data_IF_711348735475
#
_entry.id   IF_711348735475
#
_cell.length_a   1.000
_cell.length_b   1.000
_cell.length_c   1.000
_cell.angle_alpha   90.00
_cell.angle_beta   90.00
_cell.angle_gamma   90.00
#
_symmetry.space_group_name_H-M   'P 1'
#
loop_
_entity.id
_entity.type
_entity.pdbx_description
1 polymer ?
#
# COMPACT_ATOMS: atom_id res chain seq x y z
N UNK A 1 2.17 -5.33 12.90
CA UNK A 1 3.55 -5.25 12.74
C UNK A 1 3.53 -4.73 11.58
N UNK A 2 4.46 -3.38 11.18
CA UNK A 2 5.02 -2.94 10.17
C UNK A 2 6.63 -3.32 10.28
N UNK A 3 6.63 -4.41 9.04
CA UNK A 3 8.26 -4.51 9.01
C UNK A 3 9.00 -3.21 8.29
N UNK A 4 9.83 -2.67 8.98
CA UNK A 4 10.71 -1.27 8.81
C UNK A 4 11.32 -1.53 7.21
N UNK A 5 10.40 -0.81 6.49
CA UNK A 5 11.15 -1.03 5.04
C UNK A 5 12.52 -0.73 5.23
N UNK A 6 13.40 -1.40 4.66
CA UNK A 6 14.86 -1.47 4.87
C UNK A 6 15.34 0.01 4.01
N UNK A 7 14.81 0.43 3.06
CA UNK A 7 15.25 1.37 2.63
C UNK A 7 14.77 2.81 3.23
N UNK A 8 13.95 2.84 4.54
CA UNK A 8 14.27 3.79 5.28
C UNK A 8 14.51 3.57 6.71
N UNK A 9 15.67 2.83 6.86
CA UNK A 9 16.60 3.18 8.67
C UNK A 9 16.81 4.58 8.98
N UNK A 10 16.18 5.70 8.94
CA UNK A 10 16.21 7.22 9.55
C UNK A 10 15.60 7.27 10.75
N UNK A 11 16.17 7.05 11.98
CA UNK A 11 16.28 7.12 13.10
C UNK A 11 14.89 7.56 13.41
N UNK A 12 14.00 6.74 14.43
CA UNK A 12 13.40 6.76 15.45
C UNK A 12 13.68 6.57 16.73
N UNK A 13 13.94 8.00 17.02
CA UNK A 13 14.34 8.05 18.64
C UNK A 13 14.19 7.09 19.39
N UNK A 14 14.70 6.70 20.96
CA UNK A 14 14.48 5.50 22.04
C UNK A 14 13.65 6.42 22.89
N UNK A 15 12.34 6.62 22.74
CA UNK A 15 11.35 6.10 24.06
C UNK A 15 10.34 5.53 23.72
N UNK A 16 9.40 5.12 24.62
CA UNK A 16 8.17 4.33 24.74
C UNK A 16 7.41 5.38 24.95
N UNK A 17 6.43 5.22 23.82
CA UNK A 17 5.31 6.26 23.48
C UNK A 17 4.16 5.60 23.13
N UNK A 18 2.71 5.56 23.97
CA UNK A 18 1.61 5.42 24.22
C UNK A 18 1.07 6.36 22.61
N UNK A 19 0.46 5.76 21.28
CA UNK A 19 0.12 7.18 20.76
C UNK A 19 -1.30 6.45 19.76
N UNK A 20 -2.59 7.34 20.12
CA UNK A 20 -3.19 6.88 19.15
C UNK A 20 -3.29 7.49 17.79
N UNK A 21 -3.26 6.83 16.96
CA UNK A 21 -2.73 6.92 15.78
C UNK A 21 -4.22 6.79 14.82
N UNK A 22 -4.97 7.99 14.13
CA UNK A 22 -6.23 7.76 12.89
C UNK A 22 -5.50 7.50 12.05
N UNK A 23 -5.63 6.34 11.35
CA UNK A 23 -5.89 6.15 10.16
C UNK A 23 -7.04 5.86 9.43
N UNK A 24 -6.55 5.82 8.04
CA UNK A 24 -8.31 6.19 7.18
C UNK A 24 -9.00 4.84 7.62
N UNK A 25 -8.84 3.43 8.04
CA UNK A 25 -9.85 2.90 8.63
C UNK A 25 -10.44 3.10 9.82
N UNK A 26 -10.31 3.70 10.80
CA UNK A 26 -10.03 3.79 12.24
C UNK A 26 -9.25 4.16 13.39
N UNK A 27 -9.44 4.41 14.81
CA UNK A 27 -8.72 4.66 15.37
C UNK A 27 -7.85 3.36 15.50
N UNK A 28 -6.44 3.50 15.17
CA UNK A 28 -5.46 2.05 15.96
C UNK A 28 -4.72 2.70 16.92
N UNK A 29 -5.07 2.12 17.91
CA UNK A 29 -4.30 2.06 19.27
C UNK A 29 -2.67 1.89 19.00
N UNK A 30 -1.41 2.45 18.69
CA UNK A 30 0.09 2.13 18.47
C UNK A 30 0.59 2.18 19.49
N UNK A 31 1.70 0.71 19.78
CA UNK A 31 2.24 0.71 21.01
C UNK A 31 3.59 0.75 20.63
N UNK A 32 4.76 2.12 20.70
CA UNK A 32 5.52 1.54 20.23
C UNK A 32 6.84 1.36 21.77
N UNK A 33 7.55 0.38 21.72
CA UNK A 33 8.07 -0.28 22.63
C UNK A 33 10.09 -0.56 22.35
N UNK A 34 10.58 0.75 23.12
CA UNK A 34 12.09 0.92 23.11
C UNK A 34 12.55 -0.44 23.36
N UNK A 35 12.09 -1.54 24.31
CA UNK A 35 13.44 -2.60 24.71
C UNK A 35 12.63 -3.98 24.93
N UNK A 36 13.34 -4.37 24.73
CA UNK A 36 12.99 -6.31 24.44
C UNK A 36 11.70 -6.74 25.83
N UNK A 37 13.11 -6.38 26.87
CA UNK A 37 12.84 -7.01 28.10
C UNK A 37 12.02 -6.75 28.64
N UNK A 38 10.76 -6.44 28.51
CA UNK A 38 9.65 -6.07 29.54
C UNK A 38 8.08 -6.99 28.75
N UNK A 39 8.21 -7.55 27.79
CA UNK A 39 7.13 -7.89 27.18
C UNK A 39 7.60 -9.44 26.48
N UNK A 40 6.67 -10.59 26.82
CA UNK A 40 6.94 -11.85 26.06
C UNK A 40 6.03 -11.80 24.72
N UNK A 41 6.75 -13.04 23.94
CA UNK A 41 5.31 -13.50 22.82
C UNK A 41 3.97 -13.32 22.96
N UNK A 42 3.59 -13.77 24.44
CA UNK A 42 1.98 -13.87 24.50
C UNK A 42 1.35 -12.66 24.68
N UNK A 43 2.31 -11.66 25.62
CA UNK A 43 1.79 -10.31 26.03
C UNK A 43 1.73 -9.91 24.89
N UNK A 44 2.66 -9.76 23.92
CA UNK A 44 2.64 -8.87 22.47
C UNK A 44 1.14 -9.61 21.79
N UNK A 45 0.76 -10.93 21.55
CA UNK A 45 -0.14 -11.83 21.01
C UNK A 45 -1.49 -10.68 21.78
N UNK A 46 -1.82 -10.99 22.95
CA UNK A 46 -2.80 -10.64 23.48
C UNK A 46 -2.84 -8.94 23.16
N UNK A 47 -1.72 -8.00 22.70
CA UNK A 47 -2.03 -6.96 22.67
C UNK A 47 -2.49 -6.56 21.17
N UNK A 48 -1.83 -7.21 20.05
CA UNK A 48 -2.40 -7.70 18.85
C UNK A 48 -3.87 -8.03 18.70
N UNK A 49 -4.55 -9.24 19.58
CA UNK A 49 -5.98 -9.93 19.80
C UNK A 49 -6.86 -8.65 20.02
N UNK A 50 -6.17 -7.26 20.88
CA UNK A 50 -7.11 -6.18 21.23
C UNK A 50 -7.08 -5.37 20.53
N UNK A 51 -6.54 -5.44 18.78
CA UNK A 51 -6.64 -4.56 17.96
C UNK A 51 -5.66 -3.53 18.64
N UNK A 52 -4.55 -3.61 19.03
CA UNK A 52 -3.38 -2.93 18.78
C UNK A 52 -2.13 -3.16 17.71
N UNK A 53 -1.64 -1.72 16.97
CA UNK A 53 -0.63 -2.02 15.94
C UNK A 53 0.73 -1.88 17.13
N UNK A 54 1.23 -3.12 17.53
CA UNK A 54 2.49 -2.85 17.94
C UNK A 54 3.88 -2.94 17.31
N UNK A 55 4.50 -2.29 17.76
CA UNK A 55 5.93 -1.65 17.08
C UNK A 55 6.91 -1.79 17.97
N UNK A 56 7.91 -2.69 17.94
CA UNK A 56 9.10 -3.78 18.92
C UNK A 56 10.51 -3.24 17.92
N UNK A 57 11.12 -2.39 18.99
CA UNK A 57 12.20 -2.37 18.17
C UNK A 57 13.32 -3.39 18.79
N UNK A 58 14.34 -4.19 18.21
CA UNK A 58 15.53 -5.10 18.56
C UNK A 58 14.72 -6.27 19.34
N UNK A 59 13.18 -6.47 18.93
CA UNK A 59 12.85 -8.22 19.00
C UNK A 59 13.67 -8.86 18.12
N UNK A 60 13.91 -10.21 18.39
CA UNK A 60 14.26 -11.73 17.40
C UNK A 60 13.32 -11.77 17.00
N UNK A 61 13.26 -11.79 15.48
CA UNK A 61 11.99 -12.14 14.27
C UNK A 61 11.36 -13.54 15.02
N UNK A 62 11.95 -14.31 15.61
CA UNK A 62 11.43 -15.73 16.22
C UNK A 62 10.81 -15.00 17.19
N UNK A 63 10.75 -14.37 18.10
CA UNK A 63 9.71 -13.93 19.50
C UNK A 63 8.62 -13.07 18.48
N UNK A 64 9.44 -12.48 17.39
CA UNK A 64 7.80 -11.89 16.84
C UNK A 64 6.69 -12.79 16.14
N UNK A 65 7.59 -13.59 15.64
CA UNK A 65 6.91 -14.88 14.77
C UNK A 65 6.25 -15.49 15.79
N UNK A 66 6.36 -15.75 16.69
CA UNK A 66 5.99 -16.62 17.80
C UNK A 66 4.26 -15.52 18.19
N UNK A 67 4.74 -14.26 18.69
CA UNK A 67 3.20 -13.21 19.05
C UNK A 67 2.43 -13.69 17.75
N UNK A 68 2.79 -12.94 16.78
CA UNK A 68 2.12 -13.34 15.35
C UNK A 68 1.31 -13.95 15.85
N UNK A 69 1.75 -15.40 15.80
CA UNK A 69 1.43 -17.01 15.57
C UNK A 69 0.41 -17.12 16.81
N UNK A 70 0.32 -16.70 17.30
CA UNK A 70 -0.55 -17.14 19.20
C UNK A 70 -1.60 -15.89 19.04
N UNK A 71 -1.45 -14.94 18.11
CA UNK A 71 -2.56 -13.96 18.16
C UNK A 71 -3.67 -14.34 17.63
N UNK A 72 -3.43 -15.20 16.37
CA UNK A 72 -4.42 -15.95 15.13
C UNK A 72 -5.14 -17.10 16.01
N UNK A 73 -6.60 -16.86 15.70
CA UNK A 73 -7.56 -18.48 15.90
C UNK A 73 -7.92 -18.88 15.03
N UNK A 74 -8.24 -20.32 15.29
CA UNK A 74 -8.93 -21.12 14.65
C UNK A 74 -9.54 -21.94 14.78
N UNK A 75 -11.16 -21.87 14.78
CA UNK A 75 -12.13 -23.41 15.23
C UNK A 75 -11.45 -24.89 14.38
N UNK A 76 -11.31 -24.54 13.47
CA UNK A 76 -11.12 -25.57 12.53
C UNK A 76 -10.05 -26.84 12.83
N UNK A 77 -10.89 -27.87 12.05
CA UNK A 77 -9.88 -29.21 13.03
C UNK A 77 -8.48 -29.36 12.16
N UNK A 78 -7.93 -28.74 10.78
CA UNK A 78 -6.97 -28.50 10.02
C UNK A 78 -6.28 -27.39 10.73
N UNK A 79 -7.14 -26.93 11.87
CA UNK A 79 -5.79 -25.81 12.45
C UNK A 79 -5.30 -24.86 11.45
N UNK A 80 -6.39 -24.74 9.98
CA UNK A 80 -5.68 -23.64 8.94
C UNK A 80 -6.46 -22.03 9.61
N UNK A 81 -5.90 -20.96 9.03
CA UNK A 81 -6.44 -19.56 8.81
C UNK A 81 -6.32 -19.11 7.46
N UNK A 82 -7.80 -18.52 7.23
CA UNK A 82 -7.89 -18.14 6.23
C UNK A 82 -6.87 -16.53 6.15
N UNK A 83 -5.79 -16.72 5.37
CA UNK A 83 -5.41 -15.54 4.61
C UNK A 83 -5.42 -14.55 3.20
N UNK A 84 -5.83 -13.11 3.95
CA UNK A 84 -6.22 -12.54 2.40
C UNK A 84 -4.85 -12.13 1.81
N UNK A 85 -4.56 -12.15 0.84
CA UNK A 85 -3.01 -11.55 0.71
C UNK A 85 -3.87 -10.62 -0.33
N UNK A 86 -2.45 -8.84 -0.07
CA UNK A 86 -3.57 -8.14 -0.48
C UNK A 86 -2.00 -6.89 -0.76
N UNK A 87 -2.00 -6.61 -2.22
CA UNK A 87 -0.78 -5.59 -2.32
C UNK A 87 -0.36 -4.21 -1.45
N UNK A 88 0.85 -3.91 -1.62
CA UNK A 88 0.96 -1.88 -1.12
C UNK A 88 -0.55 -1.14 -1.32
N UNK A 89 -1.33 -1.35 -2.21
CA UNK A 89 -2.25 -0.27 -2.67
C UNK A 89 -3.25 -0.56 -1.68
N UNK A 90 -3.17 -2.13 -1.01
CA UNK A 90 -4.62 -2.11 -0.13
C UNK A 90 -5.82 -3.48 -1.29
N UNK A 91 -5.16 -3.42 -2.57
CA UNK A 91 -6.12 -4.03 -3.52
C UNK A 91 -5.37 -5.97 -3.05
N UNK A 92 -6.88 -6.52 -3.03
CA UNK A 92 -6.73 -7.95 -2.71
C UNK A 92 -6.03 -8.34 -4.14
N UNK A 93 -4.95 -9.54 -3.97
CA UNK A 93 -4.61 -10.07 -5.23
C UNK A 93 -5.02 -11.73 -4.76
N UNK A 94 -4.92 -12.20 -3.73
CA UNK A 94 -5.01 -13.57 -3.34
C UNK A 94 -5.82 -14.02 -2.02
N UNK A 95 -6.05 -15.13 -1.90
CA UNK A 95 -6.53 -15.82 -1.14
C UNK A 95 -6.18 -17.32 -0.94
N UNK A 96 -5.45 -17.70 0.93
CA UNK A 96 -4.81 -18.99 0.59
C UNK A 96 -4.86 -18.89 2.32
N UNK A 97 -4.16 -20.03 2.74
CA UNK A 97 -4.40 -20.44 3.81
C UNK A 97 -3.09 -20.49 4.21
N UNK A 98 -2.98 -20.35 5.94
CA UNK A 98 -1.89 -20.32 6.71
C UNK A 98 -2.31 -21.48 7.83
N UNK A 99 -1.24 -21.59 8.20
CA UNK A 99 -1.01 -22.60 9.49
C UNK A 99 -0.05 -21.25 10.82
N UNK A 100 0.13 -22.29 12.07
CA UNK A 100 1.38 -21.35 13.02
C UNK A 100 2.42 -21.79 12.26
N UNK A 101 2.79 -22.64 11.68
CA UNK A 101 4.48 -22.68 11.26
C UNK A 101 4.31 -21.79 10.07
N UNK A 102 3.49 -21.68 9.06
CA UNK A 102 4.10 -20.61 7.89
C UNK A 102 3.74 -19.32 8.39
N UNK A 103 3.52 -19.02 9.26
CA UNK A 103 3.31 -17.68 9.86
C UNK A 103 4.53 -17.24 10.78
N UNK A 104 5.23 -17.98 11.07
CA UNK A 104 6.58 -17.88 11.62
C UNK A 104 7.53 -18.12 10.57
N UNK A 105 7.08 -18.74 9.76
CA UNK A 105 8.11 -18.43 8.35
C UNK A 105 7.99 -17.80 8.13
N UNK A 106 6.50 -16.97 7.76
CA UNK A 106 6.55 -15.69 7.12
C UNK A 106 6.97 -14.59 7.24
N UNK A 107 7.07 -14.59 8.75
CA UNK A 107 7.73 -13.11 9.37
C UNK A 107 9.60 -14.02 10.02
N UNK A 108 10.20 -14.90 9.70
CA UNK A 108 11.05 -14.61 9.63
C UNK A 108 12.34 -14.58 8.98
N UNK A 109 11.56 -15.07 7.63
CA UNK A 109 11.97 -14.91 6.16
C UNK A 109 11.76 -13.81 5.74
N UNK A 110 10.63 -12.90 6.12
CA UNK A 110 9.74 -11.62 5.19
C UNK A 110 9.59 -12.33 4.28
N UNK A 111 8.97 -13.17 3.63
CA UNK A 111 8.52 -13.64 2.39
C UNK A 111 7.09 -13.90 2.15
N UNK A 112 6.12 -13.88 1.64
CA UNK A 112 4.99 -14.47 0.96
C UNK A 112 4.74 -15.86 1.23
N UNK A 113 4.84 -16.90 2.31
CA UNK A 113 5.09 -18.16 2.84
C UNK A 113 3.27 -18.49 3.93
N UNK A 114 3.02 -19.77 2.92
CA UNK A 114 1.63 -20.09 3.30
C UNK A 114 1.58 -21.86 3.42
N UNK A 115 -0.12 -21.95 3.74
CA UNK A 115 0.17 -23.76 3.77
C UNK A 115 -0.45 -24.03 2.62
N UNK A 116 -0.02 -25.09 1.82
CA UNK A 116 -0.82 -25.54 0.81
C UNK A 116 -1.85 -26.78 1.28
N UNK A 117 -3.22 -26.67 0.86
CA UNK A 117 -3.53 -27.82 1.47
C UNK A 117 -3.71 -28.77 0.05
N UNK A 118 -3.50 -28.74 -1.04
CA UNK A 118 -3.49 -29.44 -1.44
C UNK A 118 -2.19 -30.54 -1.39
N UNK A 119 -0.94 -29.44 -1.08
CA UNK A 119 0.55 -30.24 -1.24
C UNK A 119 0.99 -30.94 0.15
N UNK A 120 -0.39 -30.48 0.93
CA UNK A 120 -0.02 -30.53 2.92
C UNK A 120 0.86 -30.33 2.55
N UNK A 121 1.51 -29.10 3.18
CA UNK A 121 2.89 -28.49 3.19
C UNK A 121 2.99 -27.41 3.41
N UNK A 122 4.27 -26.27 3.66
CA UNK A 122 4.47 -25.08 3.64
C UNK A 122 4.64 -24.30 1.85
N UNK A 123 4.29 -23.34 1.43
CA UNK A 123 4.18 -22.90 0.03
C UNK A 123 4.96 -21.23 0.15
N UNK A 124 5.84 -21.50 -0.26
CA UNK A 124 7.10 -20.19 -0.85
C UNK A 124 6.78 -19.95 -1.85
N UNK A 125 5.82 -18.62 -1.97
CA UNK A 125 5.05 -17.97 -3.04
C UNK A 125 6.64 -17.51 -4.08
N UNK A 126 6.55 -18.39 -5.29
CA UNK A 126 7.22 -17.83 -6.22
C UNK A 126 8.94 -18.44 -6.05
N UNK A 127 8.90 -19.18 -5.04
CA UNK A 127 10.11 -20.13 -5.29
C UNK A 127 10.48 -21.00 -6.60
N UNK A 128 8.92 -21.30 -7.72
CA UNK A 128 8.82 -22.11 -8.35
C UNK A 128 8.95 -21.46 -9.89
N UNK A 129 8.39 -19.79 -10.28
CA UNK A 129 8.32 -19.03 -10.90
C UNK A 129 8.70 -17.75 -10.59
N UNK A 130 9.86 -17.89 -9.59
CA UNK A 130 10.46 -16.63 -9.70
C UNK A 130 9.70 -15.35 -9.19
N UNK A 131 8.13 -14.88 -9.18
CA UNK A 131 7.51 -14.54 -8.94
C UNK A 131 7.26 -14.59 -6.71
N UNK A 132 8.31 -14.39 -6.41
CA UNK A 132 7.81 -13.85 -5.16
C UNK A 132 7.94 -12.59 -4.55
N UNK A 133 7.28 -12.90 -3.37
CA UNK A 133 7.12 -11.65 -2.50
C UNK A 133 7.58 -11.33 -1.03
N UNK A 134 7.80 -10.01 -0.58
CA UNK A 134 8.35 -9.55 0.25
C UNK A 134 7.28 -9.35 1.02
N UNK A 135 6.70 -9.44 2.74
CA UNK A 135 5.67 -9.29 3.13
C UNK A 135 6.41 -7.98 3.97
N UNK A 136 5.29 -7.44 3.71
CA UNK A 136 5.28 -5.87 4.19
C UNK A 136 4.47 -5.58 6.05
N UNK A 137 3.44 -6.31 6.09
CA UNK A 137 2.47 -6.69 7.06
C UNK A 137 1.84 -7.45 7.68
N UNK A 138 1.42 -7.81 8.44
CA UNK A 138 0.35 -8.74 9.30
C UNK A 138 -0.86 -7.88 9.46
N UNK A 139 -2.17 -8.22 9.32
CA UNK A 139 -3.07 -7.74 10.29
C UNK A 139 -4.04 -8.43 10.76
N UNK A 140 -4.40 -8.82 11.58
CA UNK A 140 -5.58 -9.44 12.19
C UNK A 140 -7.23 -9.07 11.89
N UNK A 141 -8.01 -9.37 11.72
CA UNK A 141 -9.63 -9.19 11.75
C UNK A 141 -9.87 -9.01 12.99
N UNK A 142 -11.14 -8.25 13.08
CA UNK A 142 -11.65 -7.74 14.76
C UNK A 142 -11.97 -8.71 15.58
N UNK A 143 -12.27 -10.16 15.22
CA UNK A 143 -12.05 -11.54 16.17
C UNK A 143 -11.05 -12.49 15.94
N UNK A 144 -9.60 -12.09 14.84
CA UNK A 144 -9.04 -12.40 14.75
C UNK A 144 -8.41 -13.89 14.33
N UNK A 145 -9.75 -14.54 13.91
CA UNK A 145 -9.73 -15.82 13.04
C UNK A 145 -9.20 -15.73 11.24
N UNK A 146 -9.18 -14.78 10.84
CA UNK A 146 -8.86 -14.00 9.22
C UNK A 146 -7.47 -13.48 9.48
N UNK A 147 -6.59 -13.74 8.60
CA UNK A 147 -5.27 -12.63 8.65
C UNK A 147 -5.14 -11.90 7.00
N UNK A 148 -4.64 -10.58 7.42
CA UNK A 148 -4.46 -10.17 5.81
C UNK A 148 -3.06 -9.75 5.99
N UNK A 149 -2.28 -10.80 4.55
CA UNK A 149 -0.56 -10.44 4.58
C UNK A 149 -0.58 -9.50 3.67
N UNK A 150 0.19 -8.04 3.75
CA UNK A 150 0.13 -7.12 2.84
C UNK A 150 1.79 -7.40 2.59
N UNK A 151 2.10 -7.74 1.41
CA UNK A 151 3.21 -7.74 0.22
C UNK A 151 3.32 -7.14 -0.89
N UNK A 152 4.46 -6.83 -1.26
CA UNK A 152 5.33 -6.51 -2.14
C UNK A 152 5.36 -7.43 -3.32
N UNK A 153 4.37 -7.79 -4.03
CA UNK A 153 4.40 -9.01 -5.32
C UNK A 153 6.46 -8.89 -6.55
N UNK A 154 6.84 -9.22 -6.70
CA UNK A 154 7.92 -9.38 -7.46
C UNK A 154 8.00 -10.13 -8.75
N UNK A 155 8.96 -9.86 -9.56
CA UNK A 155 8.59 -10.99 -10.69
C UNK A 155 8.97 -9.99 -12.34
N UNK A 156 8.92 -10.03 -13.27
CA UNK A 156 9.09 -9.35 -14.50
C UNK A 156 7.96 -10.50 -15.89
N UNK A 157 6.80 -10.27 -15.87
CA UNK A 157 5.80 -9.11 -14.96
C UNK A 157 5.79 -9.82 -13.77
N UNK A 158 5.56 -8.93 -12.46
CA UNK A 158 4.97 -9.41 -11.66
C UNK A 158 3.67 -10.01 -11.56
N UNK A 159 3.52 -11.15 -11.07
CA UNK A 159 2.41 -12.00 -10.85
C UNK A 159 1.89 -12.50 -9.69
N UNK A 160 1.19 -12.75 -8.84
CA UNK A 160 0.08 -13.66 -8.01
C UNK A 160 -0.35 -15.09 -8.67
N UNK A 161 -1.05 -14.77 -9.72
CA UNK A 161 -1.82 -15.60 -10.46
C UNK A 161 -0.62 -16.76 -11.02
N UNK A 162 -1.11 -17.73 -11.08
CA UNK A 162 -0.29 -19.40 -12.14
C UNK A 162 -0.64 -18.69 -13.88
N UNK A 163 -1.86 -18.14 -13.79
CA UNK A 163 -2.06 -17.27 -15.20
C UNK A 163 -1.49 -15.65 -15.65
N UNK A 164 -0.41 -15.49 -15.06
CA UNK A 164 0.00 -14.08 -15.15
C UNK A 164 -0.41 -12.98 -15.03
N UNK A 165 -1.57 -13.14 -14.41
CA UNK A 165 -2.18 -11.77 -13.99
C UNK A 165 -1.82 -11.30 -12.58
N UNK A 166 -1.80 -10.31 -11.53
CA UNK A 166 -1.32 -9.24 -11.01
C UNK A 166 -1.93 -10.45 -9.71
N UNK A 167 -3.51 -10.46 -9.28
CA UNK A 167 -4.12 -11.34 -8.73
C UNK A 167 -4.89 -12.16 -9.47
N UNK A 168 -5.30 -13.46 -8.30
CA UNK A 168 -6.08 -14.25 -8.23
C UNK A 168 -7.39 -13.97 -9.28
N UNK A 169 -8.23 -12.60 -8.88
CA UNK A 169 -9.20 -11.81 -9.59
C UNK A 169 -9.14 -11.25 -11.05
N UNK A 170 -7.83 -11.30 -11.97
CA UNK A 170 -7.06 -10.77 -12.57
C UNK A 170 -6.49 -9.36 -12.85
N UNK A 171 -6.41 -8.08 -13.71
CA UNK A 171 -5.45 -7.02 -13.08
C UNK A 171 -6.16 -6.62 -12.04
N UNK A 172 -5.52 -5.10 -11.61
CA UNK A 172 -5.94 -4.43 -10.45
C UNK A 172 -6.98 -3.13 -11.58
N UNK A 173 -8.10 -2.83 -10.92
CA UNK A 173 -8.92 -1.86 -11.45
C UNK A 173 -8.81 -0.58 -11.13
N UNK A 174 -9.22 0.59 -11.36
CA UNK A 174 -9.40 1.96 -10.43
C UNK A 174 -7.80 3.21 -10.96
N UNK A 175 -7.45 3.03 -10.18
CA UNK A 175 -6.02 3.69 -10.09
C UNK A 175 -4.47 2.91 -10.66
N UNK A 176 -4.79 1.68 -10.10
CA UNK A 176 -3.36 0.59 -10.76
C UNK A 176 -3.83 0.50 -12.05
N UNK A 177 -4.98 0.03 -12.43
CA UNK A 177 -5.54 -0.31 -13.74
C UNK A 177 -4.73 0.88 -14.69
N UNK A 178 -5.07 1.89 -14.21
CA UNK A 178 -4.67 3.15 -15.03
C UNK A 178 -3.17 3.43 -15.43
N UNK A 179 -2.21 3.43 -13.70
CA UNK A 179 -1.00 3.30 -13.45
C UNK A 179 -0.73 2.24 -14.88
N UNK A 180 -0.75 0.87 -14.88
CA UNK A 180 -0.65 0.35 -15.40
C UNK A 180 -0.50 0.65 -17.12
N UNK A 181 -1.86 1.15 -17.62
CA UNK A 181 -2.02 1.41 -19.00
C UNK A 181 -1.30 2.47 -19.44
N UNK A 182 -1.20 3.48 -18.45
CA UNK A 182 0.00 4.67 -18.46
C UNK A 182 1.16 4.15 -18.86
N UNK A 183 1.80 3.36 -17.93
CA UNK A 183 2.98 2.66 -18.02
C UNK A 183 3.35 1.61 -19.36
N UNK A 184 2.17 1.03 -19.78
CA UNK A 184 2.67 0.06 -21.13
C UNK A 184 2.31 1.52 -22.40
N UNK A 185 1.85 2.72 -22.42
CA UNK A 185 1.84 3.48 -23.26
C UNK A 185 2.94 4.28 -23.51
N UNK A 186 3.01 4.18 -22.55
CA UNK A 186 4.55 5.10 -22.06
C UNK A 186 6.14 4.39 -22.79
N UNK A 187 5.72 2.97 -22.73
CA UNK A 187 6.56 2.29 -23.40
C UNK A 187 6.41 2.06 -24.94
N UNK A 188 5.14 1.63 -24.90
CA UNK A 188 4.56 0.87 -26.59
C UNK A 188 3.84 1.94 -27.42
N UNK A 189 4.00 2.91 -27.29
CA UNK A 189 2.98 4.16 -27.88
C UNK A 189 3.00 4.31 -29.20
N UNK A 190 2.86 4.28 -30.38
CA UNK A 190 2.45 4.62 -31.62
C UNK A 190 3.22 6.32 -31.73
N UNK A 191 3.73 6.61 -32.71
CA UNK A 191 4.24 7.77 -33.26
C UNK A 191 3.14 8.79 -33.47
N UNK A 192 2.96 9.98 -33.20
CA UNK A 192 1.87 10.68 -33.23
C UNK A 192 0.55 10.28 -32.18
N UNK A 193 0.73 9.51 -31.86
CA UNK A 193 -0.43 9.13 -30.49
C UNK A 193 -0.27 10.35 -29.66
N UNK A 194 -1.83 10.50 -29.31
CA UNK A 194 -2.12 11.72 -27.97
C UNK A 194 -1.43 11.08 -26.57
N UNK A 195 -1.20 9.99 -26.13
CA UNK A 195 -0.98 9.67 -25.40
C UNK A 195 0.49 10.27 -25.45
N UNK A 196 1.37 9.74 -26.59
CA UNK A 196 2.64 9.64 -27.10
C UNK A 196 3.12 11.19 -26.81
N UNK A 197 2.35 12.42 -27.69
CA UNK A 197 2.41 13.71 -27.55
C UNK A 197 2.50 14.50 -26.07
N UNK A 198 1.44 13.60 -24.88
CA UNK A 198 1.56 13.89 -23.51
C UNK A 198 3.03 13.86 -22.76
N UNK A 199 4.08 12.69 -23.33
CA UNK A 199 4.97 12.56 -22.75
C UNK A 199 6.44 13.22 -23.60
N UNK A 200 5.74 13.71 -24.49
CA UNK A 200 7.03 14.51 -24.81
C UNK A 200 7.28 15.60 -25.06
N UNK A 201 5.75 16.45 -24.86
CA UNK A 201 5.42 17.89 -24.79
C UNK A 201 5.20 17.90 -23.30
N UNK A 202 5.98 18.23 -22.57
CA UNK A 202 5.68 19.25 -20.67
C UNK A 202 5.00 20.23 -21.36
N UNK A 203 4.98 21.28 -21.78
CA UNK A 203 3.89 21.87 -22.15
C UNK A 203 2.37 22.04 -22.03
N UNK A 204 2.60 20.74 -22.96
CA UNK A 204 0.73 20.40 -23.33
C UNK A 204 0.60 19.58 -22.20
N UNK A 205 1.49 18.79 -21.56
CA UNK A 205 1.34 18.11 -19.90
C UNK A 205 0.76 18.76 -19.47
N UNK A 206 1.33 20.23 -18.80
CA UNK A 206 1.11 20.69 -17.85
C UNK A 206 0.43 21.85 -18.09
N UNK A 207 -0.16 21.90 -19.29
CA UNK A 207 -1.22 23.37 -19.26
C UNK A 207 -2.65 22.30 -19.55
N UNK A 208 -2.87 20.83 -20.14
CA UNK A 208 -4.03 20.40 -19.69
C UNK A 208 -4.19 20.16 -18.18
N UNK A 209 -3.17 19.66 -17.51
CA UNK A 209 -3.19 19.39 -15.77
C UNK A 209 -3.90 20.41 -15.36
N UNK A 210 -3.54 21.55 -15.81
CA UNK A 210 -3.71 22.81 -15.07
C UNK A 210 -5.53 23.69 -15.51
N UNK A 211 -5.14 23.35 -16.68
CA UNK A 211 -7.07 23.11 -17.07
C UNK A 211 -7.80 22.33 -16.33
N UNK A 212 -7.61 21.16 -16.81
CA UNK A 212 -8.82 19.89 -15.73
C UNK A 212 -8.53 20.55 -13.94
N UNK A 213 -7.54 21.17 -13.72
CA UNK A 213 -7.27 21.06 -12.02
C UNK A 213 -8.92 22.40 -12.24
N UNK A 214 -8.62 24.11 -13.00
CA UNK A 214 -9.62 24.58 -13.32
C UNK A 214 -11.00 24.28 -13.23
N UNK A 215 -11.20 23.47 -14.30
CA UNK A 215 -12.15 22.67 -14.50
C UNK A 215 -13.07 21.94 -13.36
N UNK A 216 -12.38 21.17 -12.92
CA UNK A 216 -12.49 20.35 -11.61
C UNK A 216 -13.23 21.37 -10.28
N UNK A 217 -12.29 23.18 -10.22
CA UNK A 217 -12.88 23.63 -9.08
C UNK A 217 -13.61 24.74 -9.76
N UNK A 218 -14.32 24.72 -10.90
CA UNK A 218 -15.32 25.61 -11.42
C UNK A 218 -16.70 24.75 -11.29
N UNK A 219 -16.53 23.36 -11.39
CA UNK A 219 -17.88 22.47 -11.72
C UNK A 219 -18.39 22.38 -10.63
N UNK A 220 -19.71 22.22 -10.85
CA UNK A 220 -21.09 22.36 -9.70
C UNK A 220 -21.81 21.13 -9.86
N UNK A 221 -22.24 20.17 -10.82
CA UNK A 221 -23.02 19.36 -11.51
C UNK A 221 -22.06 17.98 -10.99
N UNK A 222 -22.71 17.23 -10.06
CA UNK A 222 -22.49 16.11 -9.27
C UNK A 222 -21.45 14.93 -10.73
N UNK A 223 -21.87 15.04 -11.80
CA UNK A 223 -21.47 14.27 -12.91
C UNK A 223 -20.51 14.77 -13.39
N UNK A 224 -20.27 16.23 -13.70
CA UNK A 224 -19.18 17.05 -14.12
C UNK A 224 -17.97 17.41 -13.32
N UNK A 225 -18.48 17.28 -12.16
CA UNK A 225 -17.29 17.31 -10.76
C UNK A 225 -16.69 15.95 -11.26
N UNK A 226 -17.08 14.74 -11.06
CA UNK A 226 -16.97 13.58 -11.27
C UNK A 226 -15.57 13.22 -12.57
N UNK A 227 -16.18 13.83 -13.60
CA UNK A 227 -14.99 13.71 -15.04
C UNK A 227 -13.94 14.51 -14.71
N UNK A 228 -14.48 16.02 -14.52
CA UNK A 228 -13.11 16.44 -13.96
C UNK A 228 -12.31 15.89 -13.15
N UNK A 229 -12.54 15.62 -11.83
CA UNK A 229 -11.83 14.64 -11.16
C UNK A 229 -10.99 13.78 -11.76
N UNK A 230 -11.77 12.63 -12.70
CA UNK A 230 -11.29 11.49 -13.66
C UNK A 230 -9.83 12.41 -14.64
N UNK A 231 -10.33 13.40 -15.01
CA UNK A 231 -9.11 13.96 -15.70
C UNK A 231 -7.87 14.26 -15.02
N UNK A 232 -8.27 15.44 -14.06
CA UNK A 232 -6.89 15.50 -13.25
C UNK A 232 -6.36 14.18 -12.88
N UNK A 233 -6.70 13.15 -12.29
CA UNK A 233 -6.28 12.12 -11.63
C UNK A 233 -5.50 11.62 -13.29
N UNK A 234 -6.42 11.52 -14.26
CA UNK A 234 -4.88 10.84 -15.45
C UNK A 234 -3.95 11.60 -15.86
N UNK A 235 -4.73 12.62 -16.04
CA UNK A 235 -3.44 13.52 -16.43
C UNK A 235 -1.98 13.98 -15.00
N UNK A 236 -2.57 13.83 -13.95
CA UNK A 236 -1.55 13.40 -12.52
C UNK A 236 -1.21 11.99 -12.84
N UNK A 237 -1.15 11.16 -13.44
CA UNK A 237 -0.61 9.76 -13.55
C UNK A 237 -0.18 9.89 -14.64
N UNK A 238 -0.51 10.49 -15.25
CA UNK A 238 0.63 10.62 -16.78
C UNK A 238 1.94 11.42 -16.56
N UNK A 239 2.25 12.49 -15.37
CA UNK A 239 2.67 12.84 -15.17
C UNK A 239 3.74 12.20 -13.83
N UNK A 240 3.17 11.42 -13.26
CA UNK A 240 4.04 10.82 -11.98
C UNK A 240 4.42 9.96 -12.72
N UNK A 241 3.52 8.78 -14.14
CA UNK A 241 4.45 7.76 -14.85
C UNK A 241 5.76 8.59 -15.32
N UNK A 242 5.93 9.51 -16.15
CA UNK A 242 7.03 10.12 -16.75
C UNK A 242 7.82 10.59 -15.79
N UNK A 243 7.61 10.57 -14.40
CA UNK A 243 8.72 11.42 -13.43
C UNK A 243 8.78 9.99 -12.88
N UNK A 244 8.68 8.56 -13.53
CA UNK A 244 9.02 7.32 -12.28
C UNK A 244 8.76 6.69 -11.21
N UNK A 245 7.70 7.89 -11.10
CA UNK A 245 6.69 7.30 -9.46
C UNK A 245 5.56 6.98 -9.83
N UNK A 246 4.81 6.25 -8.79
CA UNK A 246 3.76 5.76 -9.51
C UNK A 246 2.50 5.51 -8.38
N UNK A 247 1.48 5.22 -8.15
CA UNK A 247 0.24 5.47 -7.33
C UNK A 247 0.69 5.26 -6.01
N UNK A 248 2.06 4.61 -5.59
CA UNK A 248 2.30 3.34 -4.38
C UNK A 248 2.96 4.92 -3.57
N UNK A 249 3.64 5.62 -4.53
CA UNK A 249 4.44 6.52 -3.49
C UNK A 249 3.85 7.47 -2.86
N UNK A 250 2.27 8.18 -4.52
CA UNK A 250 1.49 9.02 -3.58
C UNK A 250 1.01 8.15 -2.34
N UNK A 251 0.11 7.30 -2.65
CA UNK A 251 -0.18 6.31 -1.49
C UNK A 251 0.99 6.68 0.19
N UNK A 252 1.99 6.51 -0.15
CA UNK A 252 3.27 6.52 1.16
C UNK A 252 3.27 8.14 1.61
N UNK A 253 3.35 8.95 0.74
CA UNK A 253 3.06 10.62 0.60
C UNK A 253 1.86 10.84 1.85
N UNK A 254 0.62 10.51 1.27
CA UNK A 254 -0.52 10.68 2.41
C UNK A 254 -0.44 9.67 3.03
N UNK A 255 -0.06 8.62 3.46
CA UNK A 255 0.43 8.22 5.05
C UNK A 255 1.18 9.00 6.06
N UNK A 256 2.42 9.64 5.42
CA UNK A 256 3.37 10.20 6.35
C UNK A 256 2.62 11.68 6.40
N UNK A 257 2.12 12.19 5.29
CA UNK A 257 1.25 13.63 6.14
C UNK A 257 0.37 13.19 6.88
N UNK A 258 -0.62 12.26 6.46
CA UNK A 258 -1.88 12.21 7.75
C UNK A 258 -1.10 11.70 9.04
N UNK A 259 -0.13 10.99 9.16
CA UNK A 259 0.35 10.94 10.63
C UNK A 259 0.89 12.28 11.12
N UNK A 260 1.34 13.39 10.42
CA UNK A 260 1.55 14.86 11.22
C UNK A 260 0.68 15.61 11.15
N UNK A 261 -0.58 14.97 12.56
CA UNK A 261 -1.58 15.87 12.92
C UNK A 261 -0.75 17.43 13.65
N UNK A 262 0.31 17.78 13.25
CA UNK A 262 0.01 19.80 13.61
C UNK A 262 -0.36 20.07 12.56
N UNK A 263 -1.87 20.61 13.02
CA UNK A 263 -2.69 21.57 11.81
C UNK A 263 -1.58 22.60 11.41
N UNK A 264 -1.34 21.88 9.96
CA UNK A 264 -1.20 22.93 8.79
C UNK A 264 -2.31 24.36 9.15
N UNK A 265 -1.75 25.31 9.06
CA UNK A 265 -2.20 26.40 8.89
C UNK A 265 -2.99 26.60 7.28
N UNK A 266 -4.12 26.38 7.26
CA UNK A 266 -4.71 25.73 5.53
C UNK A 266 -4.21 27.43 5.07
N UNK A 267 -3.38 28.30 5.16
CA UNK A 267 -2.90 29.23 4.58
C UNK A 267 -2.67 29.33 3.14
N UNK A 268 -4.09 29.85 2.32
CA UNK A 268 -3.85 30.20 0.67
C UNK A 268 -1.96 30.19 0.66
N UNK A 269 -1.48 29.69 -0.28
CA UNK A 269 -0.10 30.17 -0.68
C UNK A 269 -0.16 31.65 -2.03
N UNK A 270 -1.07 32.93 -1.18
CA UNK A 270 -1.64 33.75 -2.43
C UNK A 270 -0.63 33.85 -3.77
N UNK A 271 1.15 33.84 -4.14
CA UNK A 271 1.69 33.82 -4.56
C UNK A 271 1.23 32.67 -5.61
N UNK A 272 0.94 31.30 -5.29
CA UNK A 272 0.21 30.31 -6.32
C UNK A 272 -0.73 30.46 -6.68
N UNK A 273 -1.46 31.00 -6.35
CA UNK A 273 -3.06 31.68 -6.80
C UNK A 273 -2.83 32.64 -7.25
N UNK A 274 -2.36 33.81 -7.15
CA UNK A 274 -1.82 34.95 -8.07
C UNK A 274 -1.13 34.61 -9.67
N UNK A 275 -0.43 33.02 -9.59
CA UNK A 275 0.40 32.30 -10.98
C UNK A 275 -0.59 31.92 -11.79
N UNK A 276 -1.04 31.01 -10.87
CA UNK A 276 -2.35 30.21 -11.15
C UNK A 276 -3.86 31.29 -11.89
N UNK A 277 -4.09 32.53 -11.69
CA UNK A 277 -5.01 33.52 -11.51
C UNK A 277 -4.41 34.03 -12.55
N UNK A 278 -3.02 34.48 -12.92
CA UNK A 278 -2.54 34.77 -14.37
C UNK A 278 -2.16 34.00 -16.01
N UNK A 279 -2.64 32.93 -14.95
CA UNK A 279 -2.39 31.53 -16.12
C UNK A 279 -4.18 31.45 -16.91
N UNK A 280 -4.76 32.00 -15.67
CA UNK A 280 -6.14 32.03 -16.16
C UNK A 280 -6.61 32.95 -17.11
N UNK A 281 -6.18 34.34 -16.65
CA UNK A 281 -6.02 35.63 -17.50
C UNK A 281 -5.25 35.55 -18.86
N UNK A 282 -4.69 34.70 -19.18
CA UNK A 282 -4.01 34.50 -20.69
C UNK A 282 -4.67 34.17 -21.74
N UNK A 283 -6.10 33.38 -21.30
CA UNK A 283 -6.31 32.95 -22.04
C UNK A 283 -7.77 33.82 -22.67
N UNK A 284 -7.30 34.73 -23.29
CA UNK A 284 -8.12 36.04 -24.47
C UNK A 284 -7.61 35.94 -25.84
#
# INVERSE_FOLDING_TARGET
LNFIDPEHSKAITPTSWFSSYKNPTGTRKVLSLASPSSHTPSSVASLLHSGWDVCISGWPPSDLAAAQAMAVKTDRADKLMTTVVVDRKGVAIGMVYSNEESIKRAVVEGRGIYWSRSRGGLWRKGDTSGCHQTLYRIDLDCDGDAVRFMVKQHGSPPAFCHEGTEGCWGDSGGLGGLERTVKGRLRDSVEGSYTKRLFEDETLLRNKLVEEAQELSEAKEQRHIAEELADVLYFAMVRAVKGGVGIEDAIKVLDERSKKVTRRQGDDKKERIEAANQILSGKK
#
